data_IF_179742547875
#
_entry.id   IF_179742547875
#
_cell.length_a   1.000
_cell.length_b   1.000
_cell.length_c   1.000
_cell.angle_alpha   90.00
_cell.angle_beta   90.00
_cell.angle_gamma   90.00
#
_symmetry.space_group_name_H-M   'P 1'
#
loop_
_entity.id
_entity.type
_entity.pdbx_description
1 polymer ?
#
# COMPACT_ATOMS: atom_id res chain seq x y z
N UNK A 1 4.50 -1.14 -0.64
CA UNK A 1 3.26 -1.04 -0.24
C UNK A 1 2.52 -2.51 -0.66
N UNK A 2 1.98 -3.42 0.39
CA UNK A 2 1.47 -4.47 -0.03
C UNK A 2 0.04 -3.75 -0.86
N UNK A 3 -0.46 -4.27 -1.89
CA UNK A 3 -1.67 -3.82 -2.54
C UNK A 3 -1.93 -4.68 -3.83
N UNK A 4 -3.27 -4.70 -4.30
CA UNK A 4 -3.49 -5.00 -5.79
C UNK A 4 -4.88 -4.34 -5.94
N UNK A 5 -5.48 -5.63 -6.96
CA UNK A 5 -7.14 -5.04 -7.39
C UNK A 5 -8.03 -5.64 -6.73
N UNK A 6 -9.09 -4.55 -6.35
CA UNK A 6 -10.40 -5.21 -5.90
C UNK A 6 -11.02 -6.00 -6.91
N UNK A 7 -11.74 -7.67 -6.26
CA UNK A 7 -12.18 -7.96 -7.36
C UNK A 7 -13.72 -7.74 -7.19
N UNK A 8 -14.79 -7.69 -7.87
CA UNK A 8 -16.19 -7.24 -7.74
C UNK A 8 -17.20 -7.79 -7.01
N UNK A 9 -16.74 -8.74 -6.21
CA UNK A 9 -17.65 -9.25 -5.02
C UNK A 9 -16.97 -9.09 -3.81
N UNK A 10 -15.87 -8.19 -3.71
CA UNK A 10 -14.98 -8.19 -2.57
C UNK A 10 -15.31 -6.90 -1.80
N UNK A 11 -15.25 -6.86 -0.71
CA UNK A 11 -14.86 -5.19 0.19
C UNK A 11 -13.67 -4.83 0.38
N UNK A 12 -13.59 -3.24 0.34
CA UNK A 12 -12.33 -2.72 0.44
C UNK A 12 -11.37 -3.70 1.34
N UNK A 13 -12.09 -3.74 2.03
CA UNK A 13 -10.67 -4.64 3.41
C UNK A 13 -10.92 -6.14 3.54
N UNK A 14 -11.82 -6.59 2.28
CA UNK A 14 -11.23 -8.13 2.24
C UNK A 14 -10.71 -7.73 1.38
N UNK A 15 -10.40 -7.47 0.24
CA UNK A 15 -9.44 -7.13 -0.61
C UNK A 15 -7.97 -7.33 -0.24
N UNK A 16 -7.94 -5.88 0.30
CA UNK A 16 -6.79 -5.45 1.20
C UNK A 16 -6.27 -6.83 2.33
N UNK A 17 -6.97 -7.83 2.98
CA UNK A 17 -6.40 -8.58 3.24
C UNK A 17 -6.05 -9.83 2.65
N UNK A 18 -6.54 -9.81 1.54
CA UNK A 18 -6.67 -11.04 0.44
C UNK A 18 -4.78 -10.78 0.04
N UNK A 19 -5.10 -9.19 -0.63
CA UNK A 19 -3.26 -8.82 -0.92
C UNK A 19 -2.41 -8.89 -0.07
N UNK A 20 -2.72 -8.75 1.40
CA UNK A 20 -1.43 -8.95 2.40
C UNK A 20 -1.11 -10.42 2.48
N UNK A 21 -1.60 -11.38 2.95
CA UNK A 21 -1.81 -12.90 2.63
C UNK A 21 -0.98 -12.68 1.32
N UNK A 22 -1.39 -12.96 0.25
CA UNK A 22 -0.75 -13.29 -0.82
C UNK A 22 0.96 -12.68 -1.02
N UNK A 23 0.72 -11.59 -0.70
CA UNK A 23 2.29 -10.50 -0.59
C UNK A 23 3.38 -11.14 0.92
N UNK A 24 2.93 -11.10 1.64
CA UNK A 24 3.20 -11.40 2.88
C UNK A 24 3.35 -12.36 3.75
N UNK A 25 2.13 -13.48 3.61
CA UNK A 25 1.66 -14.91 4.16
C UNK A 25 1.04 -14.39 5.30
N UNK A 26 1.08 -13.00 5.94
CA UNK A 26 0.67 -12.48 7.14
C UNK A 26 -1.36 -12.16 6.93
N UNK A 27 -1.93 -13.25 8.24
CA UNK A 27 -3.17 -13.64 8.25
C UNK A 27 -4.12 -12.62 9.69
N UNK A 28 -2.74 -11.78 10.32
CA UNK A 28 -3.30 -11.42 11.71
C UNK A 28 -3.37 -9.71 11.79
N UNK A 29 -3.09 -9.16 10.43
CA UNK A 29 -3.05 -7.80 10.07
C UNK A 29 -4.30 -6.85 10.73
N UNK A 30 -4.56 -6.14 11.80
CA UNK A 30 -5.37 -5.41 11.96
C UNK A 30 -5.24 -4.31 10.88
N UNK A 31 -6.90 -3.97 10.27
CA UNK A 31 -6.89 -3.35 9.40
C UNK A 31 -7.72 -2.49 9.52
N UNK A 32 -7.63 -1.31 9.73
CA UNK A 32 -8.52 0.23 10.55
C UNK A 32 -8.75 0.83 9.02
N UNK A 33 -9.42 2.40 9.41
CA UNK A 33 -9.81 2.77 8.25
C UNK A 33 -9.19 3.38 7.27
N UNK A 34 -9.80 3.49 5.50
CA UNK A 34 -9.19 4.10 4.84
C UNK A 34 -8.50 5.56 5.13
N UNK A 35 -7.18 6.11 4.70
CA UNK A 35 -6.55 7.15 5.13
C UNK A 35 -6.01 8.27 4.00
N UNK A 36 -6.22 7.43 2.78
CA UNK A 36 -6.14 8.42 1.50
C UNK A 36 -6.96 7.35 0.07
N UNK A 37 -6.99 8.63 -0.50
CA UNK A 37 -7.48 8.38 -1.77
C UNK A 37 -6.61 9.12 -3.06
N UNK A 38 -5.88 8.32 -3.97
CA UNK A 38 -5.23 8.76 -5.05
C UNK A 38 -4.97 8.36 -6.20
N UNK A 39 -4.78 9.15 -7.53
CA UNK A 39 -4.94 8.62 -8.71
C UNK A 39 -3.46 8.98 -9.62
N UNK A 40 -3.72 8.22 -10.21
CA UNK A 40 -2.36 8.37 -10.88
C UNK A 40 -2.04 7.37 -12.53
N UNK A 41 -1.80 7.79 -13.59
CA UNK A 41 -1.67 7.28 -14.75
C UNK A 41 -0.58 6.46 -14.95
N UNK A 42 -0.67 5.07 -15.44
CA UNK A 42 0.97 4.00 -15.19
C UNK A 42 0.64 3.73 -16.96
N UNK A 43 1.87 2.90 -17.52
CA UNK A 43 1.66 1.81 -18.39
C UNK A 43 1.32 0.29 -18.42
N UNK A 44 0.51 -0.56 -18.53
CA UNK A 44 0.34 -1.98 -18.95
C UNK A 44 0.58 -2.55 -19.98
N UNK A 45 0.85 -3.55 -19.84
CA UNK A 45 1.08 -4.03 -21.46
C UNK A 45 1.02 -3.15 -22.49
N UNK A 46 1.94 -1.83 -22.62
CA UNK A 46 2.05 -1.20 -23.40
C UNK A 46 0.68 -0.18 -24.07
N UNK A 47 -0.30 -0.42 -22.53
CA UNK A 47 -1.61 0.08 -22.64
C UNK A 47 -1.44 1.45 -21.73
N UNK A 48 -2.19 2.37 -22.14
CA UNK A 48 -2.26 3.88 -20.91
C UNK A 48 -3.46 3.06 -20.01
N UNK A 49 -3.39 3.25 -18.35
CA UNK A 49 -4.16 2.96 -17.47
C UNK A 49 -4.02 3.83 -16.44
N UNK A 50 -5.18 4.44 -15.88
CA UNK A 50 -5.84 5.33 -15.12
C UNK A 50 -5.97 4.67 -13.50
N UNK A 51 -5.00 4.44 -12.34
CA UNK A 51 -5.33 3.48 -11.44
C UNK A 51 -5.74 4.82 -10.34
N UNK A 52 -6.58 4.09 -9.74
CA UNK A 52 -7.33 4.69 -8.41
C UNK A 52 -6.87 3.88 -7.57
N UNK A 53 -6.07 4.12 -6.58
CA UNK A 53 -5.84 3.61 -5.06
C UNK A 53 -6.58 4.28 -3.97
N UNK A 54 -6.62 2.96 -2.55
CA UNK A 54 -7.27 3.61 -1.80
C UNK A 54 -6.14 2.93 -0.89
N UNK A 55 -6.35 3.94 0.27
CA UNK A 55 -5.03 3.21 1.16
C UNK A 55 -5.26 3.21 2.26
N UNK A 56 -5.39 2.31 3.26
CA UNK A 56 -5.42 1.60 4.61
C UNK A 56 -4.59 1.91 5.45
N UNK A 57 -4.65 2.26 6.57
CA UNK A 57 -3.80 1.84 7.58
C UNK A 57 -4.49 0.69 8.58
N UNK A 58 -2.81 -0.22 7.97
CA UNK A 58 -2.83 -1.72 8.97
C UNK A 58 -1.69 -1.54 10.08
N UNK A 59 -2.25 -2.04 11.22
CA UNK A 59 -0.74 -2.48 12.29
C UNK A 59 -0.83 -4.19 12.38
N UNK A 60 0.99 -4.17 12.58
CA UNK A 60 0.85 -5.58 13.04
C UNK A 60 2.13 -5.74 13.63
N UNK A 61 2.95 -7.18 14.06
CA UNK A 61 4.16 -7.39 14.41
C UNK A 61 4.88 -6.67 13.28
N UNK A 62 6.09 -6.41 13.45
CA UNK A 62 7.23 -6.22 12.51
C UNK A 62 8.16 -7.66 12.50
N UNK A 63 8.01 -7.99 11.18
CA UNK A 63 8.53 -9.22 11.52
C UNK A 63 9.01 -9.36 9.15
N UNK A 64 9.09 -11.17 9.06
CA UNK A 64 9.56 -11.39 7.41
C UNK A 64 8.35 -11.61 7.04
N UNK A 65 8.21 -11.75 5.50
CA UNK A 65 7.05 -12.20 5.15
C UNK A 65 7.02 -13.87 5.07
N UNK A 66 6.25 -14.98 5.37
CA UNK A 66 6.68 -15.91 5.51
C UNK A 66 5.95 -17.02 4.39
N UNK A 67 5.97 -18.05 4.23
CA UNK A 67 5.77 -18.71 3.09
C UNK A 67 6.75 -18.50 1.85
N UNK A 68 6.12 -19.36 0.92
CA UNK A 68 6.96 -19.72 -0.77
C UNK A 68 5.71 -18.13 -1.66
N UNK A 69 6.43 -17.30 -1.57
CA UNK A 69 6.08 -15.76 -2.11
C UNK A 69 6.39 -15.47 -3.69
N UNK A 70 7.59 -16.31 -3.85
CA UNK A 70 8.16 -16.25 -5.26
C UNK A 70 7.05 -15.97 -6.32
N UNK A 71 6.26 -16.34 -6.48
CA UNK A 71 4.94 -16.51 -7.76
C UNK A 71 4.28 -15.02 -7.20
N UNK A 72 4.39 -15.39 -6.27
CA UNK A 72 2.96 -13.72 -5.89
C UNK A 72 4.17 -12.70 -6.44
N UNK A 73 5.26 -12.41 -5.51
CA UNK A 73 6.04 -11.31 -6.03
C UNK A 73 6.79 -10.70 -7.94
N UNK A 74 6.58 -12.18 -7.99
CA UNK A 74 7.23 -12.26 -9.68
C UNK A 74 5.99 -11.60 -10.73
N UNK A 75 4.60 -11.72 -10.26
CA UNK A 75 3.14 -11.13 -11.01
C UNK A 75 3.08 -10.23 -10.59
N UNK A 76 3.62 -9.48 -9.38
CA UNK A 76 3.22 -8.01 -8.99
C UNK A 76 4.62 -7.13 -9.38
N UNK A 77 5.72 -7.73 -9.83
CA UNK A 77 7.15 -7.55 -10.05
C UNK A 77 7.65 -6.29 -9.00
N UNK A 78 7.53 -7.61 -7.70
CA UNK A 78 8.01 -7.36 -6.61
C UNK A 78 9.42 -8.08 -6.46
N UNK A 79 10.46 -7.02 -6.08
CA UNK A 79 11.72 -6.81 -6.46
C UNK A 79 12.51 -7.48 -5.32
N UNK A 80 12.18 -6.53 -4.36
CA UNK A 80 12.84 -6.48 -3.01
C UNK A 80 11.52 -6.03 -2.01
N UNK A 81 11.73 -6.51 -0.66
CA UNK A 81 10.59 -5.69 0.61
C UNK A 81 11.49 -5.12 1.75
N UNK A 82 11.33 -4.38 2.36
CA UNK A 82 11.85 -3.86 3.85
C UNK A 82 10.79 -3.01 4.79
N UNK A 83 11.49 -3.33 5.58
CA UNK A 83 10.40 -2.03 6.87
C UNK A 83 11.44 -1.24 6.78
N UNK A 84 10.88 0.11 6.68
CA UNK A 84 11.11 1.39 6.79
C UNK A 84 10.63 2.61 7.92
N UNK A 85 11.50 2.62 8.66
CA UNK A 85 11.07 4.18 9.68
C UNK A 85 10.85 5.05 9.06
N UNK A 86 10.24 6.18 8.91
CA UNK A 86 9.90 7.62 9.14
C UNK A 86 11.55 7.99 8.12
N UNK A 87 12.19 8.03 9.04
CA UNK A 87 14.13 8.80 9.32
C UNK A 87 14.54 8.52 7.63
N UNK A 88 14.48 6.77 7.41
CA UNK A 88 14.82 5.81 6.73
C UNK A 88 14.27 6.56 4.83
N UNK A 89 12.79 6.71 5.18
CA UNK A 89 11.63 7.24 4.17
C UNK A 89 11.98 8.32 3.57
N UNK A 90 11.99 9.78 4.51
CA UNK A 90 12.73 11.16 4.13
C UNK A 90 13.67 11.08 3.28
N UNK A 91 14.90 9.76 3.74
CA UNK A 91 15.97 9.87 3.36
C UNK A 91 15.95 9.26 1.65
N UNK A 92 14.69 8.44 1.31
CA UNK A 92 14.91 7.51 0.55
C UNK A 92 15.17 8.18 -1.04
N UNK A 93 16.21 7.81 -2.22
CA UNK A 93 16.49 7.84 -2.91
C UNK A 93 15.13 7.33 -4.08
N UNK A 94 15.05 6.17 -4.16
CA UNK A 94 13.89 5.79 -4.93
C UNK A 94 12.61 6.26 -4.89
N UNK A 95 11.99 6.09 -5.90
CA UNK A 95 10.38 7.13 -6.13
C UNK A 95 9.34 6.03 -5.12
N UNK A 96 8.64 6.74 -4.53
CA UNK A 96 8.24 6.85 -3.54
C UNK A 96 6.44 6.94 -4.17
N UNK A 97 5.33 6.00 -3.55
CA UNK A 97 3.95 5.90 -4.29
C UNK A 97 3.17 5.90 -2.99
N UNK A 98 2.25 6.64 -2.52
CA UNK A 98 2.20 7.74 -3.12
C UNK A 98 3.49 8.90 -2.92
N UNK A 99 3.85 9.59 -4.42
CA UNK A 99 5.31 10.55 -3.97
C UNK A 99 5.34 11.21 -2.68
N UNK A 100 4.49 11.56 -1.61
CA UNK A 100 4.44 12.42 -0.52
C UNK A 100 4.56 12.02 1.01
N UNK A 101 4.75 10.48 0.36
CA UNK A 101 4.29 9.37 1.53
C UNK A 101 4.99 9.82 3.02
N UNK A 102 6.02 10.47 2.93
CA UNK A 102 7.00 10.73 4.30
C UNK A 102 6.17 11.97 4.52
N UNK A 103 5.68 13.11 4.55
CA UNK A 103 4.93 13.91 5.35
C UNK A 103 3.85 13.68 5.32
N UNK A 104 3.07 12.40 4.76
CA UNK A 104 1.75 11.89 4.91
C UNK A 104 1.56 11.25 6.47
N UNK A 105 2.48 10.38 6.46
CA UNK A 105 2.93 9.68 7.37
C UNK A 105 3.56 10.31 8.95
N UNK A 106 4.01 11.59 8.76
CA UNK A 106 4.51 12.19 9.85
C UNK A 106 3.25 12.91 10.11
N UNK A 107 2.13 13.50 9.06
CA UNK A 107 0.91 14.19 9.71
C UNK A 107 0.04 13.10 10.54
N UNK A 108 0.13 11.74 10.09
CA UNK A 108 -0.89 11.20 10.60
C UNK A 108 -0.11 10.46 12.05
N UNK A 109 1.21 10.70 12.28
CA UNK A 109 1.65 10.65 13.89
C UNK A 109 1.19 11.53 14.39
N UNK A 110 0.96 12.94 13.90
CA UNK A 110 0.92 13.94 14.90
C UNK A 110 -0.77 14.58 15.26
N UNK A 111 -1.90 13.84 13.74
CA UNK A 111 -3.40 14.18 14.05
C UNK A 111 -4.39 12.85 14.16
N UNK A 112 -3.46 11.65 14.18
CA UNK A 112 -4.22 10.57 13.93
C UNK A 112 -4.48 10.02 12.60
N UNK A 113 -5.41 9.18 12.66
CA UNK A 113 -6.27 9.17 11.10
C UNK A 113 -7.37 9.91 11.14
N UNK A 114 -7.96 10.39 9.57
CA UNK A 114 -8.71 11.19 9.36
C UNK A 114 -10.59 10.82 9.76
N UNK A 115 -11.18 11.78 9.50
CA UNK A 115 -12.40 11.01 9.73
C UNK A 115 -12.96 10.40 8.54
N UNK A 116 -12.47 10.97 7.33
CA UNK A 116 -12.72 10.68 6.17
C UNK A 116 -11.48 10.51 5.13
N UNK A 117 -11.67 9.63 4.40
CA UNK A 117 -10.13 9.53 3.46
C UNK A 117 -9.91 11.01 2.86
N UNK A 118 -8.57 11.33 2.93
CA UNK A 118 -8.28 12.79 2.17
C UNK A 118 -7.93 12.09 0.70
N UNK A 119 -8.42 12.94 -0.13
CA UNK A 119 -8.17 13.04 -1.48
C UNK A 119 -6.54 13.56 -2.18
N UNK A 120 -5.70 13.02 -2.02
CA UNK A 120 -4.47 13.21 -2.65
C UNK A 120 -4.43 13.61 -4.53
N UNK A 121 -5.31 13.81 -5.11
CA UNK A 121 -5.74 14.24 -6.02
C UNK A 121 -4.96 13.32 -7.28
N UNK A 122 -4.66 14.22 -8.15
CA UNK A 122 -4.65 13.29 -9.44
C UNK A 122 -2.96 13.79 -9.81
N UNK A 123 -1.90 12.26 -10.29
CA UNK A 123 -0.53 12.87 -10.69
C UNK A 123 -0.20 12.32 -11.81
#
# INVERSE_FOLDING_TARGET
MPGGGVDPDETLIEAAQRELLEETGWDDIELYSELWTWEHDFTRNGQPVRQHERILLGRGARRDPVGDLRAAHAEDRILRWRWWSPVELEACEEALWPPRLPELLERLGEVGSPVSPIDLGYT
#
